data_IF_798450853256
#
_entry.id   IF_798450853256
#
_cell.length_a   1.000
_cell.length_b   1.000
_cell.length_c   1.000
_cell.angle_alpha   90.00
_cell.angle_beta   90.00
_cell.angle_gamma   90.00
#
_symmetry.space_group_name_H-M   'P 1'
#
loop_
_entity.id
_entity.type
_entity.pdbx_description
1 polymer ?
#
# COMPACT_ATOMS: atom_id res chain seq x y z
N UNK A 1 35.07 16.78 -31.81
CA UNK A 1 34.01 16.35 -31.22
C UNK A 1 32.95 15.66 -32.21
N UNK A 2 32.89 14.08 -32.28
CA UNK A 2 31.96 13.32 -33.14
C UNK A 2 30.89 13.78 -32.88
N UNK A 3 30.69 13.61 -34.32
CA UNK A 3 28.98 14.32 -34.35
C UNK A 3 27.91 13.25 -34.13
N UNK A 4 28.00 11.99 -33.82
CA UNK A 4 27.47 11.07 -33.35
C UNK A 4 27.49 11.36 -31.71
N UNK A 5 28.30 11.53 -30.72
CA UNK A 5 28.51 12.41 -29.46
C UNK A 5 27.24 13.27 -29.31
N UNK A 6 27.63 14.26 -30.17
CA UNK A 6 26.55 15.21 -30.22
C UNK A 6 24.67 14.97 -30.32
N UNK A 7 24.69 14.32 -31.35
CA UNK A 7 23.23 13.54 -31.67
C UNK A 7 22.87 12.91 -30.62
N UNK A 8 23.27 11.94 -29.87
CA UNK A 8 23.06 10.90 -28.83
C UNK A 8 22.88 11.88 -27.86
N UNK A 9 23.45 12.87 -27.01
CA UNK A 9 23.45 13.87 -26.31
C UNK A 9 22.00 14.96 -26.51
N UNK A 10 22.07 14.91 -27.44
CA UNK A 10 20.72 15.78 -27.58
C UNK A 10 19.72 14.83 -27.64
N UNK A 11 19.00 13.42 -28.09
CA UNK A 11 18.40 12.79 -28.26
C UNK A 11 18.22 12.49 -26.48
N UNK A 12 19.08 11.96 -25.70
CA UNK A 12 19.10 11.68 -24.31
C UNK A 12 18.62 13.38 -23.62
N UNK A 13 18.98 14.08 -23.96
CA UNK A 13 18.48 15.68 -23.14
C UNK A 13 16.94 15.62 -23.48
N UNK A 14 16.39 15.23 -24.92
CA UNK A 14 14.75 15.14 -25.14
C UNK A 14 14.19 14.39 -24.18
N UNK A 15 14.80 13.05 -24.67
CA UNK A 15 14.17 12.22 -23.43
C UNK A 15 14.16 12.18 -21.85
N UNK A 16 14.94 12.61 -20.92
CA UNK A 16 14.86 13.46 -19.91
C UNK A 16 13.88 14.93 -19.79
N UNK A 17 13.61 15.23 -20.48
CA UNK A 17 12.67 16.61 -20.71
C UNK A 17 11.27 16.06 -20.60
N UNK A 18 10.90 14.73 -21.06
CA UNK A 18 9.90 13.88 -21.14
C UNK A 18 9.30 13.79 -22.13
N UNK A 19 9.93 13.90 -23.14
CA UNK A 19 10.29 13.09 -24.32
C UNK A 19 8.46 12.57 -25.05
N UNK A 20 8.26 13.65 -26.07
CA UNK A 20 7.57 13.86 -27.37
C UNK A 20 5.86 13.82 -26.71
N UNK A 21 5.81 14.95 -25.74
CA UNK A 21 4.34 15.59 -25.91
C UNK A 21 3.55 14.36 -24.89
N UNK A 22 2.13 14.37 -24.96
CA UNK A 22 1.46 14.08 -23.89
C UNK A 22 1.89 12.72 -23.56
N UNK A 23 2.70 11.66 -24.25
CA UNK A 23 2.98 10.60 -23.87
C UNK A 23 4.28 10.32 -22.46
N UNK A 24 4.60 11.43 -22.15
CA UNK A 24 5.88 11.24 -21.49
C UNK A 24 6.72 10.03 -21.75
N UNK A 25 7.38 9.82 -23.12
CA UNK A 25 7.60 8.72 -23.56
C UNK A 25 7.74 7.46 -23.81
N UNK A 26 6.37 7.19 -23.66
CA UNK A 26 5.29 5.69 -24.04
C UNK A 26 5.53 5.68 -25.33
N UNK A 27 5.31 4.74 -26.28
CA UNK A 27 4.82 4.04 -27.51
C UNK A 27 3.94 4.40 -27.88
N UNK A 28 3.61 4.61 -29.21
CA UNK A 28 2.00 5.14 -29.37
C UNK A 28 1.06 3.28 -28.95
N UNK A 29 1.94 2.12 -29.01
CA UNK A 29 1.09 1.37 -29.15
C UNK A 29 1.02 0.34 -28.07
N UNK A 30 1.49 0.98 -27.08
CA UNK A 30 1.81 0.91 -25.11
C UNK A 30 0.95 0.03 -24.75
N UNK A 31 -0.49 0.27 -25.28
CA UNK A 31 -1.59 -0.40 -24.17
C UNK A 31 -1.80 -1.96 -25.22
N UNK A 32 -1.88 -1.66 -26.58
CA UNK A 32 -1.18 -3.18 -26.96
C UNK A 32 -0.12 -4.08 -26.69
N UNK A 33 0.83 -3.35 -26.06
CA UNK A 33 2.07 -4.14 -25.64
C UNK A 33 1.66 -4.83 -24.45
N UNK A 34 1.35 -3.71 -23.42
CA UNK A 34 0.77 -3.92 -21.98
C UNK A 34 -0.88 -4.65 -21.97
N UNK A 35 -0.92 -5.27 -23.25
CA UNK A 35 -2.33 -5.71 -23.10
C UNK A 35 -2.61 -7.11 -22.17
N UNK A 36 -3.74 -6.95 -20.91
CA UNK A 36 -3.40 -7.94 -20.18
C UNK A 36 -4.14 -9.54 -20.67
N UNK A 37 -3.63 -10.57 -20.84
CA UNK A 37 -3.95 -11.79 -20.73
C UNK A 37 -5.50 -11.72 -20.03
N UNK A 38 -6.37 -13.13 -20.73
CA UNK A 38 -7.65 -13.35 -20.28
C UNK A 38 -7.11 -14.20 -19.23
N UNK A 39 -8.20 -14.64 -18.02
CA UNK A 39 -7.62 -15.15 -16.59
C UNK A 39 -7.46 -16.33 -16.70
N UNK A 40 -8.07 -17.20 -17.63
CA UNK A 40 -7.63 -18.38 -17.64
C UNK A 40 -6.37 -18.97 -18.14
N UNK A 41 -5.75 -17.77 -18.77
CA UNK A 41 -3.71 -18.09 -19.03
C UNK A 41 -3.58 -17.56 -17.54
N UNK A 42 -4.03 -17.37 -16.39
CA UNK A 42 -3.05 -17.08 -15.46
C UNK A 42 -3.32 -18.26 -14.28
N UNK A 43 -3.81 -19.39 -14.49
CA UNK A 43 -4.36 -20.41 -13.69
C UNK A 43 -3.08 -20.91 -12.84
N UNK A 44 -2.31 -21.57 -13.97
CA UNK A 44 -0.97 -21.62 -13.57
C UNK A 44 -0.02 -21.03 -12.36
N UNK A 45 -0.45 -19.79 -12.79
CA UNK A 45 0.38 -18.45 -12.08
C UNK A 45 -0.58 -18.69 -10.62
N UNK A 46 -1.59 -18.73 -10.45
CA UNK A 46 -2.56 -18.87 -9.21
C UNK A 46 -2.16 -20.29 -8.51
N UNK A 47 -1.50 -20.89 -8.85
CA UNK A 47 -1.13 -22.32 -8.52
C UNK A 47 0.35 -22.30 -8.00
N UNK A 48 1.12 -21.52 -8.96
CA UNK A 48 2.62 -21.48 -8.36
C UNK A 48 3.24 -20.66 -7.54
N UNK A 49 1.84 -19.45 -7.55
CA UNK A 49 2.39 -18.21 -6.44
C UNK A 49 2.17 -18.64 -5.04
N UNK A 50 3.45 -18.87 -4.31
CA UNK A 50 3.14 -18.33 -3.14
C UNK A 50 1.98 -17.23 -2.24
N UNK A 51 1.25 -17.96 -1.74
CA UNK A 51 0.32 -17.52 -1.01
C UNK A 51 1.01 -16.44 0.48
N UNK A 52 2.16 -15.77 0.28
CA UNK A 52 2.80 -14.59 1.36
C UNK A 52 1.84 -13.20 1.54
N UNK A 53 1.78 -13.26 2.72
CA UNK A 53 0.70 -11.83 3.13
C UNK A 53 1.80 -10.52 2.61
N UNK A 54 3.07 -10.93 3.62
CA UNK A 54 3.96 -9.90 3.86
C UNK A 54 4.51 -9.47 2.23
N UNK A 55 4.66 -10.60 1.05
CA UNK A 55 5.14 -10.87 -0.37
C UNK A 55 3.84 -9.69 -0.99
N UNK A 56 2.95 -10.28 -0.78
CA UNK A 56 1.71 -10.13 -2.05
C UNK A 56 1.17 -8.75 -1.40
N UNK A 57 0.91 -8.36 -0.46
CA UNK A 57 0.41 -7.25 -0.01
C UNK A 57 1.06 -5.62 0.59
N UNK A 58 2.06 -6.13 1.03
CA UNK A 58 3.31 -5.28 1.89
C UNK A 58 4.61 -4.81 0.55
N UNK A 59 5.35 -6.06 -0.17
CA UNK A 59 6.34 -5.80 -0.66
C UNK A 59 6.29 -5.43 -2.17
N UNK A 60 4.84 -5.93 -2.46
CA UNK A 60 5.07 -5.70 -3.98
C UNK A 60 4.00 -4.67 -4.08
N UNK A 61 4.52 -3.47 -4.66
CA UNK A 61 3.64 -2.45 -5.17
C UNK A 61 2.64 -2.58 -5.71
N UNK A 62 2.31 -3.36 -7.03
CA UNK A 62 1.13 -3.35 -7.31
C UNK A 62 0.18 -4.53 -6.36
N UNK A 63 0.75 -5.61 -5.75
CA UNK A 63 -0.31 -6.19 -5.08
C UNK A 63 -0.73 -5.57 -3.51
N UNK A 64 0.31 -4.39 -2.84
CA UNK A 64 -0.14 -3.69 -1.95
C UNK A 64 -1.81 -2.78 -2.63
N UNK A 65 -1.25 -2.34 -3.61
CA UNK A 65 -2.32 -1.22 -3.66
C UNK A 65 -4.11 -2.00 -4.67
N UNK A 66 -3.47 -3.39 -5.00
CA UNK A 66 -5.10 -3.91 -5.28
C UNK A 66 -5.07 -4.76 -4.32
N UNK A 67 -4.68 -5.19 -3.10
CA UNK A 67 -5.33 -5.08 -1.42
C UNK A 67 -5.73 -4.39 -1.29
N UNK A 68 -5.53 -2.94 -1.14
CA UNK A 68 -6.16 -2.20 -0.54
C UNK A 68 -7.34 -1.47 -1.30
N UNK A 69 -7.35 -1.70 -2.55
CA UNK A 69 -8.52 -0.92 -3.05
C UNK A 69 -9.54 -2.19 -2.94
N UNK A 70 -9.06 -3.68 -3.03
CA UNK A 70 -9.99 -4.67 -2.22
C UNK A 70 -10.91 -4.50 -0.61
N UNK A 71 -9.51 -4.04 -0.02
CA UNK A 71 -10.13 -3.12 1.21
C UNK A 71 -10.96 -2.37 1.41
N UNK A 72 -10.80 -1.30 0.56
CA UNK A 72 -11.97 0.19 0.20
C UNK A 72 -12.95 -0.75 0.19
N UNK A 73 -13.32 -1.88 -0.58
CA UNK A 73 -14.99 -2.42 -0.49
C UNK A 73 -16.01 -2.75 0.78
N UNK A 74 -14.69 -2.61 1.66
CA UNK A 74 -15.43 -3.08 2.88
C UNK A 74 -15.06 -2.73 4.31
N UNK A 75 -16.26 -1.59 4.49
CA UNK A 75 -15.81 -0.61 5.87
C UNK A 75 -15.15 -1.19 6.68
N UNK A 76 -14.82 -2.03 7.32
CA UNK A 76 -14.33 -2.56 8.28
C UNK A 76 -12.64 -2.55 8.35
N UNK A 77 -12.46 -3.18 6.82
CA UNK A 77 -10.95 -3.32 6.43
C UNK A 77 -10.47 -1.96 6.14
N UNK A 78 -11.42 -0.96 5.40
CA UNK A 78 -11.00 0.35 5.14
C UNK A 78 -10.83 1.24 6.90
N UNK A 79 -11.00 0.90 7.49
CA UNK A 79 -10.56 1.58 8.58
C UNK A 79 -8.85 1.09 9.24
N UNK A 80 -9.28 -0.22 9.13
CA UNK A 80 -7.45 -0.46 9.39
C UNK A 80 -6.79 -0.25 8.53
N UNK A 81 -6.79 0.27 7.31
CA UNK A 81 -5.98 0.45 6.29
C UNK A 81 -5.54 1.95 6.27
N UNK A 82 -6.50 2.84 7.17
CA UNK A 82 -6.54 3.99 7.00
C UNK A 82 -5.80 4.30 8.48
N UNK A 83 -6.40 3.44 9.48
CA UNK A 83 -5.42 3.56 10.76
C UNK A 83 -3.54 3.48 10.41
N UNK A 84 -3.28 2.73 9.36
CA UNK A 84 -1.80 1.62 9.53
C UNK A 84 -1.19 3.38 7.98
N UNK A 85 -2.00 3.95 7.72
CA UNK A 85 -1.94 4.67 7.06
C UNK A 85 -1.08 6.32 7.88
N UNK A 86 -2.52 6.21 8.88
CA UNK A 86 -2.42 7.47 9.74
C UNK A 86 -1.13 6.96 10.69
N UNK A 87 -0.45 5.64 11.57
CA UNK A 87 0.61 5.83 12.00
C UNK A 87 1.96 5.90 11.31
N UNK A 88 1.62 5.72 10.02
CA UNK A 88 3.16 5.82 8.86
C UNK A 88 3.06 7.55 8.22
N UNK A 89 1.77 8.23 8.96
CA UNK A 89 2.10 9.81 8.77
C UNK A 89 2.98 10.09 9.97
N UNK A 90 2.20 9.31 11.18
CA UNK A 90 2.86 9.72 12.50
C UNK A 90 4.29 9.56 12.68
N UNK A 91 4.84 8.52 12.31
CA UNK A 91 6.27 7.81 12.58
C UNK A 91 7.33 8.84 11.80
N UNK A 92 6.80 9.90 11.04
CA UNK A 92 7.50 10.85 9.75
C UNK A 92 6.91 12.38 10.91
N UNK A 93 6.34 12.20 11.48
CA UNK A 93 6.41 13.60 12.16
C UNK A 93 6.55 14.34 12.32
N UNK A 94 7.30 15.75 12.61
CA UNK A 94 8.16 16.01 13.34
C UNK A 94 8.36 16.39 14.55
N UNK A 95 9.09 16.32 15.80
CA UNK A 95 9.07 15.64 17.44
C UNK A 95 7.84 16.85 17.64
N UNK A 96 8.44 17.93 17.30
CA UNK A 96 7.56 19.16 18.06
C UNK A 96 5.99 19.00 17.36
N UNK A 97 5.52 18.04 16.73
CA UNK A 97 4.03 17.98 16.48
C UNK A 97 3.77 16.61 16.83
N UNK A 98 4.34 15.99 16.68
CA UNK A 98 4.43 14.42 17.07
C UNK A 98 3.45 13.97 17.99
N UNK A 99 3.34 14.48 19.51
CA UNK A 99 2.35 14.32 20.45
C UNK A 99 0.75 14.86 19.99
N UNK A 100 0.52 15.78 19.18
CA UNK A 100 -0.79 16.60 18.38
C UNK A 100 -1.20 15.38 17.56
N UNK A 101 -0.64 14.81 16.62
CA UNK A 101 -0.78 14.05 15.96
C UNK A 101 -1.08 12.58 16.65
N UNK A 102 -0.11 12.13 17.97
CA UNK A 102 -0.85 10.68 18.15
C UNK A 102 -1.82 11.22 18.72
N UNK A 103 -2.53 12.58 19.90
CA UNK A 103 -4.12 12.39 20.34
C UNK A 103 -5.05 12.44 18.88
N UNK A 104 -4.56 12.88 18.16
CA UNK A 104 -5.56 12.92 17.28
C UNK A 104 -5.58 11.89 16.04
N UNK A 105 -4.87 10.82 16.35
CA UNK A 105 -5.10 9.56 16.31
C UNK A 105 -5.63 8.23 16.92
N UNK A 106 -5.26 8.42 18.12
CA UNK A 106 -5.28 7.80 19.57
C UNK A 106 -7.37 8.27 19.60
N UNK A 107 -7.90 9.99 19.48
CA UNK A 107 -8.90 10.50 19.15
C UNK A 107 -10.20 9.52 18.12
N UNK A 108 -9.58 9.31 16.85
CA UNK A 108 -9.72 9.21 15.37
C UNK A 108 -10.01 7.37 15.68
N UNK A 109 -9.00 6.46 15.97
CA UNK A 109 -9.08 5.29 16.37
C UNK A 109 -9.75 4.24 17.07
N UNK A 110 -9.12 4.89 18.27
CA UNK A 110 -9.61 4.26 19.53
C UNK A 110 -10.63 4.91 20.50
N UNK A 111 -11.55 6.02 19.84
CA UNK A 111 -12.30 5.96 20.38
C UNK A 111 -13.49 5.25 20.43
N UNK A 112 -14.30 4.33 20.69
CA UNK A 112 -15.50 3.39 20.24
C UNK A 112 -16.68 4.62 19.59
N UNK A 113 -16.95 5.57 20.02
CA UNK A 113 -18.04 6.39 19.22
C UNK A 113 -17.41 7.23 18.40
N UNK A 114 -16.02 7.24 17.63
CA UNK A 114 -15.62 7.57 16.06
C UNK A 114 -16.65 6.71 15.56
N UNK A 115 -16.31 7.11 13.66
CA UNK A 115 -16.92 6.31 12.64
C UNK A 115 -15.41 5.36 12.35
N UNK A 116 -14.45 6.33 12.41
CA UNK A 116 -13.13 5.57 12.20
C UNK A 116 -12.19 4.34 13.55
N UNK A 117 -13.36 4.04 14.09
CA UNK A 117 -13.23 2.84 15.17
C UNK A 117 -12.70 1.87 14.80
N UNK A 118 -11.41 0.98 15.22
CA UNK A 118 -10.51 0.20 15.00
C UNK A 118 -10.72 -0.97 16.28
N UNK A 119 -11.72 -1.70 15.90
CA UNK A 119 -12.41 -2.49 17.43
C UNK A 119 -11.31 -3.96 17.34
N UNK A 120 -9.96 -4.00 16.62
CA UNK A 120 -9.47 -5.15 16.62
C UNK A 120 -8.25 -4.49 17.43
N UNK A 121 -8.05 -2.95 18.08
CA UNK A 121 -7.04 -3.01 19.03
C UNK A 121 -7.70 -2.99 20.22
N UNK A 122 -7.38 -4.02 21.13
CA UNK A 122 -7.58 -4.13 22.53
C UNK A 122 -7.62 -2.91 23.63
N UNK A 123 -8.80 -3.01 24.66
CA UNK A 123 -8.75 -1.60 25.71
C UNK A 123 -7.33 -1.28 26.33
N UNK A 124 -7.26 -2.66 26.65
CA UNK A 124 -5.84 -2.90 27.44
C UNK A 124 -4.44 -2.22 26.51
N UNK A 125 -4.11 -2.27 25.60
CA UNK A 125 -3.44 -1.69 24.14
C UNK A 125 -3.86 -0.28 23.94
N UNK A 126 -4.58 0.42 24.07
CA UNK A 126 -5.24 1.56 23.65
C UNK A 126 -4.80 2.39 25.10
N UNK A 127 -5.52 1.95 26.23
CA UNK A 127 -4.50 2.28 27.45
C UNK A 127 -3.40 2.60 27.44
N UNK A 128 -2.28 2.06 27.27
CA UNK A 128 -1.49 1.75 27.14
C UNK A 128 -0.43 2.76 26.17
N UNK A 129 -0.92 3.16 25.13
CA UNK A 129 -0.68 4.02 24.02
C UNK A 129 -0.71 5.52 24.57
N UNK A 130 -1.87 5.36 25.44
CA UNK A 130 -2.31 6.53 25.76
C UNK A 130 -1.48 6.86 26.93
N UNK A 131 -0.97 6.18 27.92
CA UNK A 131 -0.33 6.54 28.96
C UNK A 131 1.29 6.90 28.58
N UNK A 132 1.50 6.39 27.51
CA UNK A 132 3.21 6.33 26.84
C UNK A 132 3.21 8.10 26.47
N UNK A 133 1.77 8.09 25.68
CA UNK A 133 2.06 9.37 24.50
C UNK A 133 1.57 10.74 25.57
N UNK A 134 1.70 10.26 26.62
CA UNK A 134 1.36 11.51 27.91
C UNK A 134 2.79 11.70 28.81
N UNK A 135 3.39 10.40 28.71
CA UNK A 135 5.24 10.51 28.75
C UNK A 135 5.97 11.34 27.74
N UNK A 136 6.10 10.41 26.37
CA UNK A 136 6.88 10.59 25.50
C UNK A 136 6.35 10.03 24.10
N UNK A 137 5.73 10.98 23.43
CA UNK A 137 5.73 10.77 22.01
C UNK A 137 6.75 10.27 21.23
N UNK A 138 7.38 9.07 21.44
CA UNK A 138 8.03 7.99 20.77
C UNK A 138 7.59 7.72 19.24
N UNK A 139 8.19 7.44 18.08
CA UNK A 139 8.24 6.97 17.04
C UNK A 139 7.15 5.39 16.96
N UNK A 140 7.91 4.68 17.64
CA UNK A 140 7.55 3.10 17.58
C UNK A 140 5.90 2.90 18.37
N UNK A 141 5.41 3.92 19.07
CA UNK A 141 4.22 3.86 20.16
C UNK A 141 3.44 3.06 19.77
N UNK A 142 2.48 3.32 18.23
CA UNK A 142 1.93 2.42 17.73
C UNK A 142 2.12 0.68 17.56
N UNK A 143 3.59 0.48 17.63
CA UNK A 143 4.28 -0.76 16.51
C UNK A 143 3.06 -1.68 16.94
N UNK A 144 3.13 -2.22 18.54
CA UNK A 144 2.21 -3.52 18.42
C UNK A 144 0.82 -3.22 17.99
N UNK A 145 0.26 -1.95 18.03
CA UNK A 145 -0.96 -1.63 17.10
C UNK A 145 -0.74 -2.31 15.70
N UNK A 146 0.07 -1.32 15.24
CA UNK A 146 0.18 -1.82 13.83
C UNK A 146 0.14 -3.36 13.99
N UNK A 147 1.19 -4.35 14.38
CA UNK A 147 1.33 -5.67 14.19
C UNK A 147 0.48 -6.32 14.39
N UNK A 148 -0.56 -5.92 15.29
CA UNK A 148 -1.89 -6.42 15.33
C UNK A 148 -2.99 -6.79 14.38
N UNK A 149 -2.71 -5.20 13.44
CA UNK A 149 -3.69 -4.82 12.41
C UNK A 149 -3.16 -5.76 11.12
N UNK A 150 -2.02 -5.88 10.96
CA UNK A 150 -1.36 -6.71 10.15
C UNK A 150 -1.62 -8.24 10.21
N UNK A 151 -1.93 -9.00 11.79
CA UNK A 151 -1.91 -10.11 11.89
C UNK A 151 -3.51 -10.63 11.59
N UNK A 152 -4.12 -9.55 12.19
CA UNK A 152 -5.58 -9.28 11.05
C UNK A 152 -6.28 -9.79 10.04
N UNK A 153 -5.13 -8.69 9.69
CA UNK A 153 -5.77 -8.77 7.91
C UNK A 153 -5.04 -9.70 7.00
N UNK A 154 -3.96 -10.69 7.74
CA UNK A 154 -3.12 -11.53 6.91
C UNK A 154 -3.71 -13.46 6.92
N UNK A 155 -4.85 -12.91 7.96
CA UNK A 155 -6.12 -14.49 7.95
C UNK A 155 -6.94 -14.24 6.78
N UNK A 156 -8.26 -13.79 7.32
CA UNK A 156 -9.54 -14.01 6.51
C UNK A 156 -9.85 -13.25 5.59
N UNK A 157 -9.38 -11.76 6.04
CA UNK A 157 -9.57 -10.47 4.88
C UNK A 157 -8.48 -11.35 3.80
N UNK A 158 -7.10 -11.63 3.89
CA UNK A 158 -6.47 -11.85 3.09
C UNK A 158 -6.64 -12.99 1.97
N UNK A 159 -7.42 -14.25 3.21
CA UNK A 159 -8.17 -15.69 1.98
C UNK A 159 -9.24 -14.35 0.99
N UNK A 160 -10.35 -14.11 1.57
CA UNK A 160 -11.08 -13.32 1.33
C UNK A 160 -10.40 -12.74 -0.41
N UNK A 161 -9.22 -11.46 -0.33
CA UNK A 161 -8.86 -11.18 -1.55
C UNK A 161 -8.61 -12.02 -2.16
N UNK A 162 -7.61 -13.50 -1.60
CA UNK A 162 -7.06 -14.39 -2.99
C UNK A 162 -8.23 -14.92 -3.61
N UNK A 163 -9.45 -15.01 -2.84
CA UNK A 163 -10.91 -15.03 -3.78
C UNK A 163 -11.30 -13.89 -5.15
N UNK A 164 -11.16 -13.12 -5.00
CA UNK A 164 -11.63 -11.86 -5.15
C UNK A 164 -10.88 -11.28 -6.78
N UNK A 165 -11.71 -10.84 -7.46
CA UNK A 165 -11.32 -10.35 -8.71
C UNK A 165 -10.23 -9.49 -8.76
N UNK A 166 -9.56 -8.69 -7.43
CA UNK A 166 -8.72 -7.84 -7.17
C UNK A 166 -6.85 -9.09 -6.97
N UNK A 167 -7.26 -9.98 -6.98
CA UNK A 167 -6.29 -11.22 -6.78
C UNK A 167 -6.07 -11.35 -8.14
N UNK A 168 -7.38 -11.35 -8.87
CA UNK A 168 -7.44 -12.00 -10.77
C UNK A 168 -6.48 -10.94 -11.38
N UNK A 169 -6.81 -9.65 -11.12
CA UNK A 169 -6.34 -8.82 -11.56
C UNK A 169 -4.82 -8.54 -11.10
N UNK A 170 -4.73 -8.76 -10.25
CA UNK A 170 -2.57 -8.69 -9.57
C UNK A 170 -2.28 -9.69 -10.28
N UNK A 171 -2.93 -10.88 -10.55
CA UNK A 171 -2.06 -12.58 -11.41
C UNK A 171 -2.09 -11.67 -12.96
N UNK A 172 -2.83 -11.25 -13.49
CA UNK A 172 -2.71 -10.54 -14.83
C UNK A 172 -1.37 -9.27 -14.60
N UNK A 173 -1.04 -8.64 -14.12
CA UNK A 173 -0.02 -7.76 -13.52
C UNK A 173 1.07 -8.68 -13.57
N UNK A 174 1.15 -10.24 -12.83
CA UNK A 174 2.49 -10.92 -12.75
C UNK A 174 2.23 -11.47 -14.01
N UNK A 175 1.29 -11.99 -14.93
CA UNK A 175 2.14 -12.18 -16.27
C UNK A 175 2.73 -11.51 -16.87
N UNK A 176 2.12 -10.11 -17.00
CA UNK A 176 3.19 -9.37 -17.79
C UNK A 176 4.13 -9.15 -17.25
N UNK A 177 5.17 -9.22 -16.03
CA UNK A 177 6.29 -8.73 -15.09
C UNK A 177 6.93 -10.37 -15.62
N UNK A 178 6.45 -11.77 -16.29
CA UNK A 178 7.23 -12.50 -16.48
C UNK A 178 7.97 -12.62 -18.20
#
# INVERSE_FOLDING_TARGET
MELENIVANTVLLKAREGGGGNRKGKSKKWKQLLQFPHISLCEELRQTTEKDYGSLCERQPIGRFLFRLFCETRPELRRCVKFLDAVAEYEVTPDEKRKESGLELVDKYFNPKSEDHVPEVEDAMMAQCNERLQQEACKELFKDCTKLIHDYLSVAPFADYLDSMYYNRFLQWKWLER
#
